data_IF_606238830976
#
_entry.id   IF_606238830976
#
_cell.length_a   1.000
_cell.length_b   1.000
_cell.length_c   1.000
_cell.angle_alpha   90.00
_cell.angle_beta   90.00
_cell.angle_gamma   90.00
#
_symmetry.space_group_name_H-M   'P 1'
#
loop_
_entity.id
_entity.type
_entity.pdbx_description
1 polymer ?
#
# COMPACT_ATOMS: atom_id res chain seq x y z
N UNK A 1 -9.96 0.37 14.75
CA UNK A 1 -10.19 0.48 13.65
C UNK A 1 -8.64 1.65 13.58
N UNK A 2 -7.69 2.13 14.66
CA UNK A 2 -6.18 2.18 14.81
C UNK A 2 -5.30 1.02 14.19
N UNK A 3 -5.61 -0.33 15.32
CA UNK A 3 -4.67 -1.32 14.75
C UNK A 3 -4.88 -2.21 13.29
N UNK A 4 -6.12 -2.18 13.01
CA UNK A 4 -7.11 -2.78 11.51
C UNK A 4 -5.76 -1.42 10.18
N UNK A 5 -5.25 -0.41 10.63
CA UNK A 5 -4.64 0.49 9.55
C UNK A 5 -2.95 0.11 9.88
N UNK A 6 -2.57 -0.23 11.09
CA UNK A 6 -1.31 -0.35 11.49
C UNK A 6 -1.23 -1.52 10.28
N UNK A 7 -1.99 -2.77 11.17
CA UNK A 7 -1.12 -4.27 10.14
C UNK A 7 -1.47 -4.26 8.70
N UNK A 8 -2.76 -3.44 7.86
CA UNK A 8 -2.39 -3.25 6.16
C UNK A 8 -1.29 -2.14 6.05
N UNK A 9 -0.93 -0.66 6.55
CA UNK A 9 0.21 -0.63 6.27
C UNK A 9 1.62 -1.63 6.60
N UNK A 10 1.66 -2.76 7.66
CA UNK A 10 2.80 -3.36 7.76
C UNK A 10 2.64 -4.56 6.70
N UNK A 11 1.35 -4.76 6.11
CA UNK A 11 0.96 -5.80 4.94
C UNK A 11 2.05 -5.05 3.46
N UNK A 12 1.59 -3.38 3.41
CA UNK A 12 1.85 -2.98 2.35
C UNK A 12 3.11 -2.64 2.03
N UNK A 13 3.95 -2.47 3.54
CA UNK A 13 5.41 -2.37 3.46
C UNK A 13 6.39 -3.73 2.83
N UNK A 14 5.88 -5.14 3.51
CA UNK A 14 6.01 -5.70 3.58
C UNK A 14 6.04 -6.35 1.38
N UNK A 15 4.81 -6.21 0.74
CA UNK A 15 4.95 -6.50 -0.82
C UNK A 15 5.55 -5.26 -1.06
N UNK A 16 6.06 -3.90 -0.81
CA UNK A 16 7.04 -3.05 -1.56
C UNK A 16 8.30 -3.76 -1.63
N UNK A 17 8.77 -4.57 0.04
CA UNK A 17 9.91 -5.32 0.20
C UNK A 17 9.90 -6.18 -1.10
N UNK A 18 9.30 -7.30 -0.93
CA UNK A 18 8.84 -8.29 -1.75
C UNK A 18 9.54 -7.73 -3.21
N UNK A 19 8.41 -6.67 -4.09
CA UNK A 19 8.53 -5.95 -5.42
C UNK A 19 9.76 -5.61 -5.56
N UNK A 20 10.57 -4.66 -4.62
CA UNK A 20 11.97 -4.19 -4.64
C UNK A 20 13.01 -5.66 -4.82
N UNK A 21 12.97 -6.34 -4.41
CA UNK A 21 13.84 -7.28 -4.10
C UNK A 21 13.58 -8.37 -5.40
N UNK A 22 12.46 -8.46 -5.92
CA UNK A 22 12.54 -9.14 -7.07
C UNK A 22 13.00 -8.50 -8.23
N UNK A 23 12.42 -7.74 -8.36
CA UNK A 23 13.30 -6.37 -9.61
C UNK A 23 14.62 -6.38 -9.04
N UNK A 24 15.33 -6.22 -7.89
CA UNK A 24 16.75 -6.05 -7.77
C UNK A 24 17.57 -7.62 -7.96
N UNK A 25 16.88 -8.97 -8.19
CA UNK A 25 17.41 -10.15 -8.58
C UNK A 25 17.11 -10.77 -9.93
N UNK A 26 16.46 -9.26 -10.83
CA UNK A 26 16.48 -9.62 -11.85
C UNK A 26 15.01 -10.81 -12.37
N UNK A 27 13.92 -10.82 -11.25
CA UNK A 27 12.48 -11.98 -11.80
C UNK A 27 11.64 -10.79 -12.05
N UNK A 28 11.98 -9.83 -12.16
CA UNK A 28 10.76 -9.02 -12.71
C UNK A 28 11.42 -7.94 -13.39
N UNK A 29 11.00 -7.07 -14.53
CA UNK A 29 11.60 -6.26 -15.41
C UNK A 29 10.93 -4.63 -14.92
N UNK A 30 11.46 -3.60 -15.85
CA UNK A 30 11.33 -2.33 -14.77
C UNK A 30 9.19 -2.06 -15.35
N UNK A 31 8.76 -2.58 -16.58
CA UNK A 31 7.27 -2.16 -16.46
C UNK A 31 7.09 -2.70 -15.42
N UNK A 32 7.22 -4.18 -15.59
CA UNK A 32 6.14 -5.35 -14.19
C UNK A 32 6.49 -4.21 -12.62
N UNK A 33 7.46 -3.71 -12.43
CA UNK A 33 8.29 -3.52 -11.19
C UNK A 33 7.39 -2.25 -10.88
N UNK A 34 7.37 -1.35 -12.00
CA UNK A 34 6.56 -0.17 -12.21
C UNK A 34 4.84 -0.29 -12.01
N UNK A 35 4.03 -1.12 -12.65
CA UNK A 35 2.86 -1.84 -12.33
C UNK A 35 2.59 -2.09 -10.76
N UNK A 36 3.68 -3.20 -10.70
CA UNK A 36 3.42 -3.11 -9.38
C UNK A 36 3.87 -2.31 -7.58
N UNK A 37 4.08 -1.26 -8.18
CA UNK A 37 4.78 0.45 -7.70
C UNK A 37 3.44 0.27 -7.81
N UNK A 38 2.83 1.06 -8.30
CA UNK A 38 1.25 1.86 -8.52
C UNK A 38 0.06 1.32 -7.87
N UNK A 39 0.57 -0.33 -7.75
CA UNK A 39 -0.56 -1.16 -7.34
C UNK A 39 -0.39 -0.62 -5.82
N UNK A 40 0.41 -0.57 -5.57
CA UNK A 40 1.16 -0.46 -4.09
C UNK A 40 0.15 1.04 -3.40
N UNK A 41 0.71 1.90 -4.12
CA UNK A 41 0.52 3.69 -4.27
C UNK A 41 -0.88 3.16 -4.27
N UNK A 42 -2.13 2.74 -5.07
CA UNK A 42 -3.65 3.10 -5.09
C UNK A 42 -4.09 2.17 -3.69
N UNK A 43 -3.49 1.30 -3.58
CA UNK A 43 -3.87 0.41 -2.19
C UNK A 43 -3.37 1.57 -0.81
N UNK A 44 -2.15 1.99 -0.60
CA UNK A 44 -2.25 2.94 0.11
C UNK A 44 -3.21 4.01 0.10
N UNK A 45 -3.45 4.90 -0.79
CA UNK A 45 -4.49 5.59 -1.26
C UNK A 45 -5.74 5.42 -0.55
N UNK A 46 -6.69 4.26 -1.06
CA UNK A 46 -7.88 4.23 -0.91
C UNK A 46 -7.88 3.94 0.86
N UNK A 47 -7.32 3.53 1.18
CA UNK A 47 -7.34 2.93 3.08
C UNK A 47 -6.58 4.54 3.49
N UNK A 48 -5.93 5.27 3.07
CA UNK A 48 -5.32 6.52 3.89
C UNK A 48 -7.03 7.52 3.69
N UNK A 49 -7.48 7.51 2.58
CA UNK A 49 -8.79 8.39 2.32
C UNK A 49 -9.93 7.89 2.80
N UNK A 50 -10.00 5.84 3.03
CA UNK A 50 -10.94 5.46 4.10
C UNK A 50 -11.00 5.65 5.21
N UNK A 51 -9.82 5.96 5.78
CA UNK A 51 -9.46 6.66 7.26
C UNK A 51 -9.87 8.30 7.73
N UNK A 52 -9.73 8.63 7.02
CA UNK A 52 -9.96 10.29 6.80
C UNK A 52 -11.65 10.34 6.54
N UNK A 53 -12.23 9.82 6.01
CA UNK A 53 -14.09 10.18 6.06
C UNK A 53 -14.27 9.43 7.09
N UNK A 54 -13.78 8.12 7.31
CA UNK A 54 -14.40 7.99 8.84
C UNK A 54 -14.61 9.06 10.01
N UNK A 55 -13.64 10.02 10.12
CA UNK A 55 -13.41 10.98 10.74
C UNK A 55 -13.99 11.69 10.58
N UNK A 56 -14.77 12.41 9.65
CA UNK A 56 -15.97 12.94 9.01
C UNK A 56 -17.33 12.94 9.75
N UNK A 57 -18.06 11.63 9.93
CA UNK A 57 -18.94 10.95 10.50
C UNK A 57 -18.88 11.08 11.92
N UNK A 58 -18.16 11.62 12.99
CA UNK A 58 -18.41 11.87 14.11
C UNK A 58 -18.53 13.56 14.20
N UNK A 59 -18.41 14.16 13.10
CA UNK A 59 -18.70 15.55 13.25
C UNK A 59 -19.92 16.06 12.83
N UNK A 60 -21.18 15.50 12.46
CA UNK A 60 -21.96 15.85 12.56
C UNK A 60 -23.55 14.67 13.50
#
# INVERSE_FOLDING_TARGET
MAETNRALNEELLEVFYLVVTDFRLGLIDEMAFTEKLFGIAERYERNTIKASSEKQKDLF
#
